data_IF_404769114559
#
_entry.id   IF_404769114559
#
_cell.length_a   1.000
_cell.length_b   1.000
_cell.length_c   1.000
_cell.angle_alpha   90.00
_cell.angle_beta   90.00
_cell.angle_gamma   90.00
#
_symmetry.space_group_name_H-M   'P 1'
#
loop_
_entity.id
_entity.type
_entity.pdbx_description
1 polymer ?
#
# COMPACT_ATOMS: atom_id res chain seq x y z
N UNK A 1 5.33 -10.55 -11.11
CA UNK A 1 3.54 -11.40 -10.55
C UNK A 1 3.36 -11.74 -10.08
N UNK A 2 3.71 -12.78 -9.20
CA UNK A 2 4.03 -13.37 -7.85
C UNK A 2 3.24 -12.65 -6.91
N UNK A 3 4.39 -11.52 -7.04
CA UNK A 3 3.86 -10.49 -5.54
C UNK A 3 3.04 -10.03 -5.42
N UNK A 4 2.11 -9.28 -6.64
CA UNK A 4 0.70 -8.71 -6.95
C UNK A 4 -0.34 -9.34 -6.37
N UNK A 5 0.17 -10.60 -6.67
CA UNK A 5 -0.65 -11.96 -6.30
C UNK A 5 -1.06 -12.28 -4.99
N UNK A 6 0.16 -12.40 -4.32
CA UNK A 6 -0.12 -12.59 -2.55
C UNK A 6 -0.92 -11.57 -2.13
N UNK A 7 0.05 -10.44 -2.06
CA UNK A 7 -0.95 -8.58 -1.64
C UNK A 7 -2.15 -9.06 -1.49
N UNK A 8 -2.78 -9.31 -3.09
CA UNK A 8 -4.59 -9.50 -2.99
C UNK A 8 -4.83 -10.44 -2.53
N UNK A 9 -4.61 -11.79 -2.33
CA UNK A 9 -4.63 -12.84 -1.54
C UNK A 9 -4.87 -12.53 -0.05
N UNK A 10 -3.60 -11.71 0.75
CA UNK A 10 -3.36 -11.14 1.81
C UNK A 10 -4.50 -10.55 2.71
N UNK A 11 -4.83 -9.44 1.65
CA UNK A 11 -5.66 -8.50 2.05
C UNK A 11 -7.47 -9.09 1.65
N UNK A 12 -7.62 -9.78 0.77
CA UNK A 12 -8.82 -10.74 0.89
C UNK A 12 -9.24 -11.08 2.13
N UNK A 13 -8.09 -11.86 2.56
CA UNK A 13 -8.02 -12.92 3.96
C UNK A 13 -8.30 -11.55 4.97
N UNK A 14 -7.69 -10.98 5.05
CA UNK A 14 -7.62 -10.09 6.45
C UNK A 14 -9.13 -9.64 6.23
N UNK A 15 -9.75 -8.37 4.90
CA UNK A 15 -11.03 -7.87 5.15
C UNK A 15 -11.84 -9.03 5.11
N UNK A 16 -12.05 -9.76 4.95
CA UNK A 16 -12.84 -11.04 5.22
C UNK A 16 -13.24 -11.30 6.71
N UNK A 17 -12.16 -11.49 7.47
CA UNK A 17 -11.80 -12.22 9.00
C UNK A 17 -12.66 -11.07 9.54
N UNK A 18 -12.30 -9.37 9.31
CA UNK A 18 -12.74 -8.31 9.89
C UNK A 18 -14.41 -8.02 9.56
N UNK A 19 -14.44 -8.67 8.40
CA UNK A 19 -15.99 -8.40 8.34
C UNK A 19 -16.81 -9.28 9.05
N UNK A 20 -16.19 -10.39 9.18
CA UNK A 20 -17.08 -11.36 9.84
C UNK A 20 -16.82 -11.33 11.32
N UNK A 21 -16.14 -11.07 11.51
CA UNK A 21 -16.00 -10.38 13.10
C UNK A 21 -16.81 -9.30 13.48
N UNK A 22 -17.23 -8.60 12.53
CA UNK A 22 -17.89 -6.89 12.80
C UNK A 22 -16.82 -5.99 13.12
N UNK A 23 -15.68 -6.01 12.96
CA UNK A 23 -14.51 -5.22 13.12
C UNK A 23 -14.33 -4.35 11.83
N UNK A 24 -14.80 -4.87 10.92
CA UNK A 24 -14.15 -3.84 9.43
C UNK A 24 -14.64 -2.20 9.39
N UNK A 25 -15.62 -1.46 10.03
CA UNK A 25 -16.11 -0.33 10.24
C UNK A 25 -15.34 0.50 11.30
N UNK A 26 -15.17 -0.49 12.18
CA UNK A 26 -14.16 0.37 13.77
C UNK A 26 -12.84 -0.27 13.59
N UNK A 27 -12.19 -0.67 12.82
CA UNK A 27 -11.08 -0.54 12.23
C UNK A 27 -10.11 0.40 11.43
N UNK A 28 -9.84 0.91 11.81
CA UNK A 28 -8.43 1.38 11.03
C UNK A 28 -7.43 0.80 10.21
N UNK A 29 -7.51 0.90 8.84
CA UNK A 29 -6.42 -0.12 8.03
C UNK A 29 -5.84 1.19 7.32
N UNK A 30 -4.81 0.39 6.92
CA UNK A 30 -3.50 1.35 6.46
C UNK A 30 -2.75 0.31 5.80
N UNK A 31 -2.63 0.97 4.09
CA UNK A 31 -1.64 0.05 3.19
C UNK A 31 -0.86 1.11 2.89
N UNK A 32 0.61 0.81 3.47
CA UNK A 32 1.64 1.17 2.62
C UNK A 32 3.24 0.16 2.06
N UNK A 33 4.25 0.95 1.67
CA UNK A 33 5.15 0.18 1.54
C UNK A 33 6.09 0.57 2.54
N UNK A 34 7.60 -0.04 2.71
CA UNK A 34 8.74 0.69 3.46
C UNK A 34 9.60 1.51 2.74
N UNK A 35 9.42 0.78 1.24
CA UNK A 35 10.66 1.53 0.22
C UNK A 35 9.38 1.59 -0.98
N UNK A 36 9.83 2.06 -2.36
CA UNK A 36 9.28 1.71 -3.72
C UNK A 36 10.53 1.27 -4.29
N UNK A 37 10.66 1.10 -5.80
CA UNK A 37 11.15 0.11 -6.77
C UNK A 37 11.65 1.06 -8.22
N UNK A 38 12.63 1.26 -8.41
CA UNK A 38 13.54 1.54 -9.80
C UNK A 38 13.25 0.15 -10.93
N UNK A 39 12.16 0.67 -12.05
CA UNK A 39 11.89 -0.20 -13.14
C UNK A 39 12.01 0.19 -14.65
N UNK A 40 13.43 0.70 -14.45
CA UNK A 40 13.89 1.57 -15.55
C UNK A 40 13.95 2.72 -15.95
N UNK A 41 13.32 3.24 -14.67
CA UNK A 41 13.76 4.67 -15.05
C UNK A 41 15.39 5.69 -15.15
N UNK A 42 16.06 4.80 -14.86
CA UNK A 42 17.28 5.25 -14.42
C UNK A 42 18.21 4.54 -15.18
N UNK A 43 19.68 5.03 -15.44
CA UNK A 43 20.92 4.37 -16.21
C UNK A 43 20.90 2.83 -15.12
N UNK A 44 21.45 1.63 -15.94
CA UNK A 44 21.19 0.16 -15.60
C UNK A 44 22.03 0.20 -13.71
N UNK A 45 22.36 0.98 -13.60
CA UNK A 45 23.99 1.16 -12.16
C UNK A 45 23.12 2.03 -11.16
N UNK A 46 21.62 2.63 -11.56
CA UNK A 46 20.88 2.76 -10.11
C UNK A 46 19.82 1.64 -9.71
N UNK A 47 20.31 1.08 -8.90
CA UNK A 47 19.57 0.42 -7.97
C UNK A 47 18.60 0.81 -6.64
N UNK A 48 18.02 -0.22 -5.67
CA UNK A 48 17.27 0.64 -4.10
C UNK A 48 18.76 0.74 -3.35
N UNK A 49 20.03 0.99 -3.67
CA UNK A 49 20.82 1.58 -2.81
C UNK A 49 21.72 3.12 -3.80
N UNK A 50 21.88 3.99 -2.59
CA UNK A 50 22.69 5.05 -2.50
C UNK A 50 21.87 6.42 -3.57
N UNK A 51 20.54 6.43 -3.79
CA UNK A 51 19.70 7.55 -4.19
C UNK A 51 18.58 7.05 -3.93
N UNK A 52 18.11 8.78 -3.90
CA UNK A 52 16.81 8.78 -3.64
C UNK A 52 15.54 9.69 -4.59
N UNK A 53 15.49 8.93 -5.51
CA UNK A 53 14.31 9.10 -6.58
C UNK A 53 13.02 8.89 -6.12
N UNK A 54 12.15 9.60 -6.61
CA UNK A 54 10.87 9.65 -6.37
C UNK A 54 10.35 8.43 -6.41
N UNK A 55 10.41 7.53 -7.55
CA UNK A 55 10.39 5.73 -7.49
C UNK A 55 10.80 5.05 -6.27
N UNK A 56 11.56 5.57 -5.33
CA UNK A 56 11.91 4.83 -4.00
C UNK A 56 11.42 5.12 -2.77
N UNK A 57 11.29 6.49 -2.83
CA UNK A 57 10.77 7.33 -2.00
C UNK A 57 9.45 8.08 -1.60
N UNK A 58 8.75 7.60 -3.06
CA UNK A 58 6.70 8.12 -3.14
C UNK A 58 6.45 6.73 -3.00
N UNK A 59 6.16 6.54 -1.57
CA UNK A 59 5.19 5.05 -1.74
C UNK A 59 4.00 5.09 -1.88
N UNK A 60 3.16 4.15 -1.68
CA UNK A 60 1.62 3.80 -1.71
C UNK A 60 1.57 4.52 -0.13
N UNK A 61 0.45 4.97 0.16
CA UNK A 61 -0.47 5.19 2.06
C UNK A 61 -2.05 5.29 1.47
N UNK A 62 -2.28 4.40 1.58
CA UNK A 62 -4.06 4.23 1.38
C UNK A 62 -4.11 4.06 2.81
N UNK A 63 -5.70 4.75 3.41
CA UNK A 63 -5.96 4.97 4.68
C UNK A 63 -7.63 4.23 4.53
N UNK A 64 -8.54 3.98 5.15
CA UNK A 64 -9.53 3.61 5.55
C UNK A 64 -9.96 3.25 6.95
N UNK A 65 -11.07 4.36 7.23
CA UNK A 65 -11.52 4.21 8.95
C UNK A 65 -12.92 4.77 8.60
N UNK A 66 -14.05 3.87 9.01
CA UNK A 66 -15.16 4.97 8.48
C UNK A 66 -15.73 6.10 9.44
N UNK A 67 -15.80 6.30 10.56
CA UNK A 67 -16.04 7.08 11.55
C UNK A 67 -14.97 8.63 11.24
N UNK A 68 -14.08 8.43 10.96
CA UNK A 68 -13.01 9.43 10.19
C UNK A 68 -12.82 10.25 9.25
N UNK A 69 -12.46 8.96 8.31
CA UNK A 69 -11.70 8.78 7.06
C UNK A 69 -13.10 9.08 5.80
N UNK A 70 -12.79 10.26 5.20
CA UNK A 70 -14.14 10.22 4.08
C UNK A 70 -13.51 9.23 2.89
N UNK A 71 -14.78 8.71 2.49
CA UNK A 71 -14.29 7.83 1.43
C UNK A 71 -13.53 8.66 -0.29
N UNK A 72 -13.22 8.33 -0.26
CA UNK A 72 -12.79 8.43 -2.43
C UNK A 72 -12.00 9.83 -2.54
N UNK A 73 -11.76 10.34 -0.85
CA UNK A 73 -10.75 11.34 -1.48
C UNK A 73 -9.02 11.33 -1.79
N UNK A 74 -8.55 11.58 -2.28
CA UNK A 74 -7.47 11.92 -2.50
C UNK A 74 -6.59 13.00 -1.84
N UNK A 75 -5.32 13.23 -1.28
CA UNK A 75 -4.46 14.24 -0.91
C UNK A 75 -3.57 14.13 -1.56
N UNK A 76 -3.05 15.52 -2.01
CA UNK A 76 -1.93 15.38 -2.97
C UNK A 76 -1.08 16.56 -2.33
#
# INVERSE_FOLDING_TARGET
>A
MAVKLQLMTAWEKLHSYLRGEGLADDTLVIITSDHGDVQGEHESHVEHHLCAYEELVRVPLIMRYLAVIPRNVRIK
#
